data_IF_558333346462
#
_entry.id   IF_558333346462
#
_cell.length_a   1.000
_cell.length_b   1.000
_cell.length_c   1.000
_cell.angle_alpha   90.00
_cell.angle_beta   90.00
_cell.angle_gamma   90.00
#
_symmetry.space_group_name_H-M   'P 1'
#
loop_
_entity.id
_entity.type
_entity.pdbx_description
1 polymer ?
#
# COMPACT_ATOMS: atom_id res chain seq x y z
N UNK A 1 23.76 -29.52 -22.27
CA UNK A 1 23.41 -28.24 -23.04
C UNK A 1 22.57 -27.64 -23.13
N UNK A 2 22.47 -25.90 -22.66
CA UNK A 2 21.28 -25.52 -22.12
C UNK A 2 21.14 -24.63 -23.38
N UNK A 3 19.68 -25.14 -23.95
CA UNK A 3 19.94 -24.04 -25.38
C UNK A 3 19.19 -22.95 -24.92
N UNK A 4 20.72 -22.04 -25.26
CA UNK A 4 19.90 -20.26 -25.37
C UNK A 4 19.26 -20.18 -26.28
N UNK A 5 17.90 -19.58 -26.21
CA UNK A 5 17.04 -18.65 -27.21
C UNK A 5 17.95 -17.15 -27.24
N UNK A 6 18.61 -16.60 -28.04
CA UNK A 6 19.32 -15.82 -28.09
C UNK A 6 18.19 -14.46 -28.71
N UNK A 7 16.97 -14.46 -28.95
CA UNK A 7 16.55 -13.60 -29.48
C UNK A 7 14.85 -14.51 -29.93
N UNK A 8 13.37 -14.01 -29.14
CA UNK A 8 12.20 -14.69 -29.68
C UNK A 8 11.79 -13.02 -30.54
N UNK A 9 11.77 -12.48 -31.67
CA UNK A 9 11.01 -11.59 -32.44
C UNK A 9 9.74 -11.65 -33.37
N UNK A 10 8.58 -11.27 -32.49
CA UNK A 10 7.19 -11.48 -32.79
C UNK A 10 6.98 -10.38 -33.56
N UNK A 11 7.04 -10.04 -34.85
CA UNK A 11 6.21 -9.00 -35.67
C UNK A 11 4.27 -9.11 -35.70
N UNK A 12 3.59 -8.46 -34.67
CA UNK A 12 2.55 -8.33 -35.50
C UNK A 12 1.32 -9.59 -35.15
N UNK A 13 1.48 -9.95 -34.04
CA UNK A 13 0.70 -11.13 -33.12
C UNK A 13 0.76 -11.21 -32.22
N UNK A 14 -0.10 -11.20 -31.50
CA UNK A 14 0.03 -11.49 -30.11
C UNK A 14 0.24 -12.46 -29.68
N UNK A 15 1.59 -12.86 -28.47
CA UNK A 15 2.35 -14.19 -28.69
C UNK A 15 1.83 -14.23 -26.75
N UNK A 16 0.74 -15.14 -26.58
CA UNK A 16 0.37 -15.86 -25.41
C UNK A 16 1.64 -16.71 -24.55
N UNK A 17 2.64 -16.41 -24.22
CA UNK A 17 3.59 -16.78 -23.05
C UNK A 17 2.55 -17.38 -22.21
N UNK A 18 1.77 -18.26 -22.33
CA UNK A 18 1.80 -19.24 -20.67
C UNK A 18 2.57 -18.88 -19.81
N UNK A 19 1.81 -18.92 -18.35
CA UNK A 19 2.54 -18.28 -17.34
C UNK A 19 4.23 -18.49 -17.33
N UNK A 20 5.15 -17.36 -17.51
CA UNK A 20 6.34 -17.40 -17.74
C UNK A 20 6.31 -17.67 -15.85
N UNK A 21 7.24 -18.62 -15.49
CA UNK A 21 7.47 -18.81 -13.91
C UNK A 21 8.94 -17.64 -13.95
N UNK A 22 8.38 -17.37 -12.19
CA UNK A 22 9.40 -16.23 -12.36
C UNK A 22 10.91 -16.62 -12.40
N UNK A 23 11.43 -17.99 -12.42
CA UNK A 23 12.68 -18.55 -12.42
C UNK A 23 13.14 -18.35 -14.13
N UNK A 24 11.92 -18.01 -14.83
CA UNK A 24 12.72 -18.08 -16.46
C UNK A 24 13.07 -16.02 -16.43
N UNK A 25 13.11 -15.21 -15.31
CA UNK A 25 13.13 -13.92 -15.76
C UNK A 25 14.60 -14.03 -14.82
N UNK A 26 15.16 -14.95 -14.66
CA UNK A 26 16.01 -14.68 -13.53
C UNK A 26 17.55 -14.42 -14.11
N UNK A 27 17.37 -14.13 -15.53
CA UNK A 27 18.81 -13.67 -16.57
C UNK A 27 18.52 -12.48 -16.96
N UNK A 28 17.49 -11.45 -16.79
CA UNK A 28 17.88 -10.07 -17.72
C UNK A 28 18.28 -9.54 -16.19
N UNK A 29 19.89 -9.38 -16.22
CA UNK A 29 20.21 -8.40 -16.27
C UNK A 29 20.93 -7.42 -17.47
N UNK A 30 19.88 -6.13 -17.61
CA UNK A 30 20.15 -5.12 -18.14
C UNK A 30 19.51 -4.77 -19.13
N UNK A 31 17.83 -4.13 -18.80
CA UNK A 31 17.21 -4.20 -19.84
C UNK A 31 16.09 -3.39 -19.33
N UNK A 32 16.05 -1.75 -19.73
CA UNK A 32 14.83 -1.48 -19.34
C UNK A 32 13.69 -2.43 -19.63
N UNK A 33 12.68 -3.07 -18.66
CA UNK A 33 11.17 -3.31 -19.16
C UNK A 33 10.70 -2.45 -19.58
N UNK A 34 10.53 -2.00 -21.12
CA UNK A 34 9.50 -1.32 -21.52
C UNK A 34 7.95 -1.77 -21.71
N UNK A 35 7.20 -1.56 -21.12
CA UNK A 35 5.88 -1.68 -20.97
C UNK A 35 5.23 -0.87 -22.18
N UNK A 36 5.36 -1.02 -23.56
CA UNK A 36 4.39 -0.12 -24.06
C UNK A 36 3.29 -0.02 -24.14
N UNK A 37 2.20 -0.96 -23.07
CA UNK A 37 0.94 -0.80 -23.18
C UNK A 37 0.49 -0.14 -21.81
N UNK A 38 1.21 0.42 -21.38
CA UNK A 38 0.83 0.63 -19.85
C UNK A 38 0.83 -0.55 -18.76
N UNK A 39 1.33 0.08 -17.41
CA UNK A 39 0.88 -0.85 -16.54
C UNK A 39 -0.53 -0.57 -15.69
N UNK A 40 -0.96 -1.22 -16.20
CA UNK A 40 -2.82 -0.97 -15.70
C UNK A 40 -2.29 -1.83 -13.80
N UNK A 41 -2.26 -1.25 -13.34
CA UNK A 41 -2.29 -2.09 -11.20
C UNK A 41 -3.42 -2.31 -11.32
N UNK A 42 -3.51 -3.62 -10.68
CA UNK A 42 -4.85 -4.60 -10.28
C UNK A 42 -5.24 -3.52 -9.22
N UNK A 43 -6.60 -3.57 -9.12
CA UNK A 43 -7.13 -2.86 -8.13
C UNK A 43 -7.86 -4.01 -6.95
N UNK A 44 -7.75 -3.79 -5.30
CA UNK A 44 -8.30 -4.50 -4.76
C UNK A 44 -9.39 -3.60 -3.81
N UNK A 45 -10.78 -4.17 -4.06
CA UNK A 45 -11.47 -3.67 -2.96
C UNK A 45 -11.78 -4.08 -1.71
N UNK A 46 -11.56 -3.27 -0.90
CA UNK A 46 -12.46 -4.08 0.66
C UNK A 46 -13.50 -4.64 1.20
N UNK A 47 -13.82 -5.27 1.89
CA UNK A 47 -15.07 -5.00 2.33
C UNK A 47 -15.29 -5.11 3.51
N UNK A 48 -16.61 -4.29 4.01
CA UNK A 48 -17.10 -3.83 5.44
C UNK A 48 -17.04 -4.93 6.53
N UNK A 49 -16.57 -5.23 7.31
CA UNK A 49 -16.73 -6.05 8.79
C UNK A 49 -15.94 -6.92 8.51
N UNK A 50 -15.17 -7.24 7.43
CA UNK A 50 -14.40 -8.52 7.48
C UNK A 50 -12.78 -8.04 7.60
N UNK A 51 -12.13 -9.05 7.83
CA UNK A 51 -10.64 -9.16 8.11
C UNK A 51 -10.28 -8.71 6.79
N UNK A 52 -9.83 -8.03 6.20
CA UNK A 52 -9.12 -7.94 5.06
C UNK A 52 -7.53 -8.15 5.15
N UNK A 53 -7.06 -8.86 3.95
CA UNK A 53 -5.86 -8.98 4.19
C UNK A 53 -5.06 -9.05 2.67
N UNK A 54 -3.99 -8.28 2.63
CA UNK A 54 -3.35 -8.14 1.73
C UNK A 54 -2.21 -9.26 1.32
N UNK A 55 -1.67 -9.69 0.26
CA UNK A 55 -0.49 -10.63 0.68
C UNK A 55 0.54 -9.97 -0.32
N UNK A 56 1.43 -10.65 -0.39
CA UNK A 56 2.96 -10.54 -1.13
C UNK A 56 2.41 -10.36 -2.88
N UNK A 57 1.66 -11.32 -3.54
CA UNK A 57 1.10 -11.30 -4.46
C UNK A 57 -0.08 -9.85 -5.16
N UNK A 58 -0.17 -9.23 -3.54
CA UNK A 58 -0.98 -7.82 -4.39
C UNK A 58 -0.29 -6.61 -3.99
N UNK A 59 1.09 -6.98 -3.94
CA UNK A 59 2.25 -6.02 -4.23
C UNK A 59 2.36 -5.30 -5.52
N UNK A 60 1.57 -4.15 -5.76
CA UNK A 60 1.88 -3.11 -6.63
C UNK A 60 0.47 -2.55 -7.20
N UNK A 61 -0.70 -3.07 -6.41
CA UNK A 61 -2.10 -2.84 -6.65
C UNK A 61 -2.30 -1.50 -5.74
N UNK A 62 -3.48 -1.33 -6.28
CA UNK A 62 -4.31 0.01 -5.56
C UNK A 62 -5.35 -0.93 -4.79
N UNK A 63 -5.30 -0.54 -3.39
CA UNK A 63 -6.29 -1.11 -2.66
C UNK A 63 -7.11 -0.23 -2.09
N UNK A 64 -8.44 -0.23 -1.96
CA UNK A 64 -9.60 0.76 -1.91
C UNK A 64 -10.34 0.39 -0.81
N UNK A 65 -10.65 1.31 -0.03
CA UNK A 65 -11.51 1.21 1.01
C UNK A 65 -12.98 1.81 0.25
N UNK A 66 -13.72 1.06 -0.14
CA UNK A 66 -15.09 1.24 -0.42
C UNK A 66 -15.99 1.28 -0.05
N UNK A 67 -15.95 1.17 1.37
CA UNK A 67 -17.31 1.16 1.87
C UNK A 67 -17.19 2.57 3.87
N UNK A 68 -17.75 2.95 3.77
CA UNK A 68 -18.19 3.95 5.09
C UNK A 68 -17.79 3.22 6.71
N UNK A 69 -18.21 2.12 6.76
CA UNK A 69 -18.34 1.11 7.80
C UNK A 69 -16.78 0.68 7.99
N UNK A 70 -16.47 0.58 9.32
CA UNK A 70 -15.07 0.25 9.89
C UNK A 70 -14.64 -1.15 9.07
N UNK A 71 -13.30 -0.82 8.56
CA UNK A 71 -12.58 -1.81 7.85
C UNK A 71 -11.51 -1.83 8.40
N UNK A 72 -10.46 -3.33 8.62
CA UNK A 72 -9.39 -3.25 9.00
C UNK A 72 -8.93 -4.42 8.15
N UNK A 73 -7.64 -3.63 7.32
CA UNK A 73 -6.92 -4.72 6.20
C UNK A 73 -5.45 -4.67 6.78
N UNK A 74 -5.29 -6.04 6.93
CA UNK A 74 -3.64 -6.19 7.59
C UNK A 74 -2.62 -6.53 6.59
N UNK A 75 -1.35 -6.13 6.75
CA UNK A 75 -0.23 -6.06 5.77
C UNK A 75 0.32 -7.62 5.44
N UNK A 76 0.81 -8.32 4.40
CA UNK A 76 1.53 -8.92 4.46
C UNK A 76 2.91 -9.25 5.83
N UNK A 77 3.72 -10.03 5.99
CA UNK A 77 4.98 -10.00 6.23
C UNK A 77 6.13 -9.29 5.08
N UNK A 78 6.50 -8.06 5.59
CA UNK A 78 7.10 -7.30 5.17
C UNK A 78 8.35 -7.93 3.64
N UNK A 79 8.31 -7.66 2.55
CA UNK A 79 9.81 -7.68 2.36
C UNK A 79 10.11 -6.32 1.28
N UNK A 80 11.54 -6.24 1.33
CA UNK A 80 12.57 -4.82 0.45
C UNK A 80 11.60 -4.94 -0.56
N UNK A 81 11.24 -3.91 -1.23
CA UNK A 81 10.56 -3.54 -2.48
C UNK A 81 9.07 -4.00 -2.38
N UNK A 82 8.12 -4.38 -1.64
CA UNK A 82 6.67 -4.78 -1.96
C UNK A 82 6.24 -3.31 -1.47
N UNK A 83 5.29 -2.97 -1.95
CA UNK A 83 4.43 -1.74 -2.28
C UNK A 83 2.55 -1.71 -2.11
N UNK A 84 1.97 -1.02 -1.43
CA UNK A 84 0.71 -1.00 -1.73
C UNK A 84 0.32 0.71 -1.55
N UNK A 85 -0.43 0.80 -2.35
CA UNK A 85 -0.99 1.96 -2.26
C UNK A 85 -2.57 2.10 -2.00
N UNK A 86 -2.80 2.44 -1.17
CA UNK A 86 -4.38 2.52 -0.46
C UNK A 86 -4.82 3.81 -0.34
N UNK A 87 -6.57 3.53 -1.11
CA UNK A 87 -7.01 4.89 -1.11
C UNK A 87 -8.60 4.94 -0.92
N UNK A 88 -8.97 5.82 0.07
CA UNK A 88 -10.14 5.80 0.09
C UNK A 88 -11.08 6.75 -0.66
N UNK A 89 -12.38 6.04 -1.32
CA UNK A 89 -12.70 6.47 -1.96
C UNK A 89 -14.61 6.71 -1.29
N UNK A 90 -14.77 6.49 -0.29
CA UNK A 90 -16.06 6.76 0.53
C UNK A 90 -15.73 7.33 1.91
N UNK A 91 -16.27 8.62 2.02
CA UNK A 91 -15.82 9.13 4.14
C UNK A 91 -16.46 7.96 4.52
N UNK A 92 -15.04 7.62 5.44
CA UNK A 92 -15.14 6.77 6.58
C UNK A 92 -16.17 6.95 7.32
N UNK A 93 -17.39 6.41 8.01
CA UNK A 93 -17.31 6.90 9.01
C UNK A 93 -18.03 5.75 10.56
N UNK A 94 -17.16 5.38 10.30
CA UNK A 94 -16.20 3.70 11.40
C UNK A 94 -14.23 3.98 11.05
N UNK A 95 -13.58 3.49 11.42
CA UNK A 95 -12.30 3.64 11.43
C UNK A 95 -11.71 2.36 10.48
N UNK A 96 -11.46 2.98 9.44
CA UNK A 96 -10.17 2.29 8.44
C UNK A 96 -9.18 1.95 8.80
N UNK A 97 -8.48 0.97 8.94
CA UNK A 97 -7.03 0.67 9.56
C UNK A 97 -6.29 0.20 8.66
N UNK A 98 -5.43 0.28 8.69
CA UNK A 98 -4.25 -0.52 8.16
C UNK A 98 -3.13 -1.21 8.95
N UNK A 99 -3.42 -2.14 9.13
CA UNK A 99 -2.16 -3.08 10.39
C UNK A 99 -1.07 -4.01 9.89
N UNK A 100 0.28 -3.31 10.08
CA UNK A 100 0.90 -4.73 10.07
C UNK A 100 0.75 -6.17 10.65
N UNK A 101 1.86 -6.94 9.71
CA UNK A 101 1.38 -8.16 10.49
C UNK A 101 1.51 -8.48 11.99
N UNK A 102 2.27 -8.06 12.13
CA UNK A 102 2.40 -8.20 13.61
C UNK A 102 3.30 -6.83 14.12
N UNK A 103 3.06 -7.09 15.80
CA UNK A 103 3.79 -5.44 16.46
C UNK A 103 5.55 -5.61 15.71
N UNK A 104 6.27 -6.23 15.70
CA UNK A 104 7.52 -6.18 15.03
C UNK A 104 8.05 -5.41 13.76
N UNK A 105 6.57 -5.61 12.98
CA UNK A 105 6.56 -4.79 11.45
C UNK A 105 6.08 -3.75 11.56
N UNK A 106 6.70 -2.83 12.35
CA UNK A 106 5.84 -1.26 12.86
C UNK A 106 5.93 -0.64 11.37
N UNK A 107 5.29 0.96 11.27
CA UNK A 107 5.73 2.05 10.43
C UNK A 107 6.31 3.02 10.91
N UNK A 108 7.45 3.53 9.92
CA UNK A 108 8.34 4.46 9.97
C UNK A 108 8.12 5.63 8.71
N UNK A 109 8.40 7.01 8.88
CA UNK A 109 7.61 7.93 7.94
C UNK A 109 6.90 8.46 8.53
N UNK A 110 5.70 9.12 6.98
CA UNK A 110 4.78 10.22 7.94
C UNK A 110 4.01 10.23 7.16
N UNK A 111 2.44 11.14 7.38
CA UNK A 111 1.72 11.79 6.11
C UNK A 111 1.54 13.15 7.30
N UNK A 112 0.13 14.18 6.35
CA UNK A 112 -0.36 14.82 6.07
C UNK A 112 -1.36 14.77 6.66
N UNK A 113 -2.21 15.06 7.43
CA UNK A 113 -3.58 15.53 7.66
C UNK A 113 -4.00 16.52 7.12
N UNK A 114 -4.87 16.73 6.19
CA UNK A 114 -5.63 17.86 5.23
C UNK A 114 -7.28 18.10 6.47
N UNK A 115 -7.15 18.86 7.02
CA UNK A 115 -8.75 19.63 7.54
C UNK A 115 -9.59 20.27 6.30
N UNK A 116 -10.24 19.38 5.25
CA UNK A 116 -11.54 20.38 4.48
C UNK A 116 -11.96 21.18 5.18
N UNK A 117 -12.72 21.50 6.12
CA UNK A 117 -13.35 22.39 6.74
C UNK A 117 -11.93 23.49 7.90
N UNK A 118 -11.61 23.21 8.11
CA UNK A 118 -10.17 24.60 8.87
C UNK A 118 -9.71 24.98 8.33
N UNK A 119 -9.25 24.57 6.52
CA UNK A 119 -8.31 25.17 5.67
C UNK A 119 -6.78 24.78 6.48
N UNK A 120 -6.41 23.77 7.01
CA UNK A 120 -4.99 23.29 7.95
C UNK A 120 -4.32 22.29 7.22
N UNK A 121 -3.40 22.04 7.38
CA UNK A 121 -2.76 20.89 7.41
C UNK A 121 -1.84 20.32 8.30
N UNK A 122 -1.47 19.16 9.10
CA UNK A 122 -0.65 18.89 9.57
C UNK A 122 -0.17 17.61 9.35
N UNK A 123 1.10 17.90 9.74
CA UNK A 123 2.26 16.65 9.67
C UNK A 123 2.20 15.29 10.71
N UNK A 124 2.05 14.53 10.47
CA UNK A 124 2.26 13.51 11.86
C UNK A 124 3.40 12.45 11.17
N UNK A 125 4.22 12.20 12.02
CA UNK A 125 5.16 10.73 11.81
C UNK A 125 4.96 9.83 12.94
N UNK A 126 5.05 8.74 11.86
CA UNK A 126 5.17 7.63 12.92
C UNK A 126 6.31 7.19 13.92
N UNK A 127 6.34 7.23 14.84
CA UNK A 127 7.17 6.38 15.93
C UNK A 127 8.47 5.92 15.56
N UNK A 128 9.49 6.78 15.74
CA UNK A 128 10.88 6.92 15.14
C UNK A 128 11.78 5.22 15.41
N UNK A 129 10.89 4.78 16.43
CA UNK A 129 11.67 3.46 16.67
C UNK A 129 10.62 2.16 16.02
N UNK A 130 9.94 2.37 15.43
CA UNK A 130 8.63 1.45 14.52
C UNK A 130 7.81 1.13 15.25
N UNK A 131 7.67 1.73 16.35
CA UNK A 131 6.58 0.80 17.15
C UNK A 131 4.58 1.47 17.04
N UNK A 132 4.89 2.15 16.05
CA UNK A 132 3.39 2.09 15.58
C UNK A 132 2.98 0.96 14.54
N UNK A 133 2.12 0.10 14.71
CA UNK A 133 1.59 -0.84 13.53
C UNK A 133 0.29 -0.63 13.25
N UNK A 134 -0.38 0.44 13.52
CA UNK A 134 -1.67 0.69 12.86
C UNK A 134 -1.60 2.08 12.48
N UNK A 135 -2.58 2.12 11.21
CA UNK A 135 -2.48 3.78 10.44
C UNK A 135 -3.83 3.97 10.34
N UNK A 136 -4.81 4.31 11.12
CA UNK A 136 -6.76 4.77 11.87
C UNK A 136 -6.50 5.54 10.96
N UNK A 137 -7.58 5.80 10.04
CA UNK A 137 -8.56 6.96 9.40
C UNK A 137 -10.05 6.76 10.02
N UNK A 138 -10.60 8.26 10.51
CA UNK A 138 -12.07 7.97 11.42
C UNK A 138 -12.63 8.76 10.49
N UNK A 139 -12.54 9.35 9.16
CA UNK A 139 -13.18 10.62 8.70
C UNK A 139 -13.26 11.79 9.35
N UNK A 140 -13.00 12.04 10.57
CA UNK A 140 -13.42 13.41 11.13
C UNK A 140 -12.07 13.93 11.46
N UNK A 141 -11.01 13.16 11.88
CA UNK A 141 -9.82 14.22 12.64
C UNK A 141 -7.96 13.22 12.12
N UNK A 142 -8.52 12.28 11.60
CA UNK A 142 -7.51 11.42 11.53
C UNK A 142 -7.27 11.07 9.93
N UNK A 143 -8.12 11.23 8.94
CA UNK A 143 -8.09 10.84 7.75
C UNK A 143 -9.62 9.99 7.17
N UNK A 144 -9.45 9.49 5.82
CA UNK A 144 -10.28 8.80 6.13
C UNK A 144 -11.56 9.85 5.06
N UNK A 145 -11.05 10.99 4.99
CA UNK A 145 -12.16 11.50 4.10
C UNK A 145 -11.68 10.96 2.37
N UNK A 146 -13.01 10.89 1.52
CA UNK A 146 -12.57 10.81 0.33
C UNK A 146 -11.65 11.29 -0.59
N UNK A 147 -11.17 10.35 -1.23
CA UNK A 147 -9.56 11.18 -1.13
C UNK A 147 -7.71 10.63 -0.66
N UNK A 148 -8.40 10.13 0.41
CA UNK A 148 -7.04 10.07 0.67
C UNK A 148 -6.19 8.85 0.20
N UNK A 149 -5.04 9.10 0.72
CA UNK A 149 -3.96 8.41 -0.48
C UNK A 149 -2.77 7.96 1.15
N UNK A 150 -2.54 6.45 1.58
CA UNK A 150 -1.83 6.04 2.04
C UNK A 150 -0.97 5.06 1.06
N UNK A 151 0.39 5.38 1.03
CA UNK A 151 1.63 4.30 0.70
C UNK A 151 2.56 3.70 1.14
N UNK A 152 2.99 2.54 1.63
CA UNK A 152 2.80 1.92 2.55
C UNK A 152 4.09 0.74 1.47
N UNK A 153 5.78 0.54 1.87
CA UNK A 153 6.67 0.21 0.98
C UNK A 153 7.93 -0.52 1.65
N UNK A 154 7.87 -2.02 1.72
CA UNK A 154 8.72 -2.83 2.68
C UNK A 154 9.82 -2.19 2.27
N UNK A 155 10.63 -1.69 3.50
CA UNK A 155 11.90 -1.65 3.34
C UNK A 155 13.11 -2.71 4.44
N UNK A 156 12.26 -3.44 4.89
CA UNK A 156 12.98 -4.42 5.82
C UNK A 156 12.41 -5.82 5.52
N UNK A 157 13.00 -6.94 5.70
CA UNK A 157 12.56 -8.40 5.53
C UNK A 157 12.83 -8.81 7.16
N UNK A 158 13.11 -8.31 8.04
CA UNK A 158 13.44 -8.87 9.24
C UNK A 158 12.46 -8.44 10.47
N UNK A 159 12.41 -9.06 11.05
CA UNK A 159 11.08 -8.66 12.10
C UNK A 159 12.06 -7.53 13.23
N UNK A 160 12.36 -6.27 12.36
CA UNK A 160 13.41 -5.22 13.38
C UNK A 160 11.63 -4.34 13.27
N UNK A 161 11.66 -3.25 14.35
CA UNK A 161 10.85 -2.76 14.36
C UNK A 161 11.06 -1.23 13.22
N UNK A 162 10.15 -1.04 12.56
CA UNK A 162 10.16 0.04 11.42
C UNK A 162 10.34 -1.33 10.36
N UNK A 163 9.60 -1.67 9.51
CA UNK A 163 9.50 -2.31 8.10
C UNK A 163 9.10 -2.21 6.83
N UNK A 164 8.28 -1.39 7.50
CA UNK A 164 7.03 -0.31 6.37
C UNK A 164 7.22 1.13 6.59
N UNK A 165 7.92 1.78 5.13
CA UNK A 165 7.82 3.30 5.07
C UNK A 165 6.53 3.40 4.59
N UNK A 166 5.89 4.51 5.51
CA UNK A 166 4.59 5.55 5.16
C UNK A 166 5.02 6.48 4.30
N UNK A 167 4.36 6.90 3.63
CA UNK A 167 4.10 8.22 2.90
C UNK A 167 2.21 8.43 2.33
N UNK A 168 2.04 9.53 2.35
CA UNK A 168 0.84 9.53 2.07
C UNK A 168 -0.10 11.36 2.43
N UNK A 169 -1.28 11.18 1.61
CA UNK A 169 -2.00 12.76 2.64
C UNK A 169 -3.69 12.29 2.60
N UNK A 170 -4.12 12.33 3.90
CA UNK A 170 -4.73 12.13 4.71
C UNK A 170 -6.48 12.99 4.54
N UNK A 171 -7.59 12.98 4.19
CA UNK A 171 -8.28 13.95 4.32
C UNK A 171 -9.00 13.77 5.36
N UNK A 172 -9.39 15.03 6.65
CA UNK A 172 -10.18 14.81 7.65
C UNK A 172 -11.44 15.79 7.47
N UNK A 173 -12.56 15.49 7.31
CA UNK A 173 -13.68 16.51 7.15
C UNK A 173 -14.29 17.33 8.67
N UNK A 174 -13.25 17.22 9.78
CA UNK A 174 -13.39 18.02 10.63
C UNK A 174 -12.27 19.02 11.12
N UNK A 175 -12.63 20.01 11.88
CA UNK A 175 -11.53 21.15 11.90
C UNK A 175 -10.59 20.63 12.76
N UNK A 176 -10.12 19.75 13.65
CA UNK A 176 -9.30 19.25 14.17
C UNK A 176 -8.66 18.36 13.76
N UNK A 177 -6.95 17.74 13.61
CA UNK A 177 -6.45 16.65 12.68
C UNK A 177 -5.53 15.81 14.27
N UNK A 178 -5.53 14.72 14.13
CA UNK A 178 -5.12 14.37 15.26
C UNK A 178 -4.07 13.16 14.58
N UNK A 179 -2.94 12.48 15.39
CA UNK A 179 -2.22 11.68 14.53
C UNK A 179 -2.91 10.31 14.32
N UNK A 180 -2.85 9.68 12.93
CA UNK A 180 -2.87 8.36 12.57
C UNK A 180 -2.36 7.50 12.85
N UNK A 181 -1.46 7.34 13.32
CA UNK A 181 -0.21 6.39 14.19
C UNK A 181 -1.17 5.68 15.39
N UNK A 182 -0.46 4.56 15.45
CA UNK A 182 -1.19 4.01 17.11
C UNK A 182 -0.50 2.54 17.05
N UNK A 183 -0.30 2.22 18.37
CA UNK A 183 0.52 1.21 18.44
C UNK A 183 -1.06 0.05 18.93
N UNK A 184 -0.67 -0.99 18.84
CA UNK A 184 -2.05 -2.24 19.18
C UNK A 184 -1.57 -2.64 21.04
#
# INVERSE_FOLDING_TARGET
>A
MANSIKQVTVKGSKFNLGSIESAAIAGVEQGENIFTGGNNHGVKLLVAGAANTVTAADSGKIIVFNVAAATLCTLPAPKIGMKFTFITSILATGDHEIQAATNGHGFLGGVTVDSTTAAKADAFSANANGADDFITQTGGTNGGGAGSIVTVVGISDTSAAGCWLVSGNLLAVGSTTVTPFATS
#
